data_IF_841841477031
#
_entry.id   IF_841841477031
#
_cell.length_a   1.000
_cell.length_b   1.000
_cell.length_c   1.000
_cell.angle_alpha   90.00
_cell.angle_beta   90.00
_cell.angle_gamma   90.00
#
_symmetry.space_group_name_H-M   'P 1'
#
loop_
_entity.id
_entity.type
_entity.pdbx_description
1 polymer ?
#
# COMPACT_ATOMS: atom_id res chain seq x y z
N UNK A 1 13.20 -9.58 17.43
CA UNK A 1 12.82 -9.11 16.19
C UNK A 1 13.28 -10.37 15.56
N UNK A 2 12.41 -10.65 14.77
CA UNK A 2 13.00 -11.98 13.91
C UNK A 2 14.04 -12.01 13.37
N UNK A 3 15.40 -12.36 13.01
CA UNK A 3 16.47 -11.93 12.30
C UNK A 3 16.45 -12.98 10.54
N UNK A 4 15.49 -12.91 10.17
CA UNK A 4 14.89 -13.37 8.80
C UNK A 4 16.20 -14.05 8.37
N UNK A 5 17.42 -13.47 8.25
CA UNK A 5 18.85 -13.80 7.45
C UNK A 5 19.62 -15.05 8.35
N UNK A 6 19.27 -15.12 8.90
CA UNK A 6 19.84 -16.32 9.45
C UNK A 6 19.17 -17.97 9.17
N UNK A 7 18.09 -17.65 8.72
CA UNK A 7 16.94 -18.50 8.28
C UNK A 7 17.62 -18.86 6.63
N UNK A 8 17.96 -18.10 5.75
CA UNK A 8 17.96 -17.95 3.97
C UNK A 8 19.80 -18.26 3.93
N UNK A 9 20.21 -19.03 3.73
CA UNK A 9 21.15 -19.29 2.96
C UNK A 9 21.75 -18.02 2.05
N UNK A 10 22.63 -16.95 2.24
CA UNK A 10 22.69 -15.82 1.76
C UNK A 10 23.38 -16.26 0.52
N UNK A 11 23.01 -15.29 -0.73
CA UNK A 11 23.28 -15.71 -2.13
C UNK A 11 22.16 -16.56 -3.14
N UNK A 12 21.08 -17.04 -1.80
CA UNK A 12 20.38 -18.13 -3.24
C UNK A 12 19.42 -17.25 -3.39
N UNK A 13 18.54 -17.83 -4.05
CA UNK A 13 17.33 -16.80 -5.38
C UNK A 13 16.37 -16.56 -4.51
N UNK A 14 15.75 -17.14 -3.27
CA UNK A 14 15.35 -16.94 -2.01
C UNK A 14 15.42 -15.66 -1.29
N UNK A 15 16.82 -15.75 -0.77
CA UNK A 15 17.72 -14.07 -0.37
C UNK A 15 17.51 -13.62 -0.99
N UNK A 16 17.86 -13.36 -2.19
CA UNK A 16 17.92 -12.32 -3.01
C UNK A 16 16.25 -11.80 -3.67
N UNK A 17 15.99 -11.99 -3.67
CA UNK A 17 13.70 -12.19 -3.85
C UNK A 17 13.77 -11.74 -2.20
N UNK A 18 13.70 -11.90 -1.22
CA UNK A 18 13.50 -11.44 0.50
C UNK A 18 13.98 -10.04 0.28
N UNK A 19 15.90 -10.07 0.16
CA UNK A 19 16.37 -8.83 0.20
C UNK A 19 15.49 -7.57 -0.71
N UNK A 20 15.17 -7.89 -2.06
CA UNK A 20 14.61 -6.78 -2.98
C UNK A 20 13.52 -6.66 -2.25
N UNK A 21 12.77 -7.27 -1.70
CA UNK A 21 11.24 -6.84 -0.49
C UNK A 21 11.26 -5.82 0.65
N UNK A 22 12.54 -6.41 1.43
CA UNK A 22 13.36 -5.87 2.03
C UNK A 22 13.19 -3.99 2.16
N UNK A 23 14.17 -4.00 0.87
CA UNK A 23 14.62 -2.48 0.46
C UNK A 23 13.36 -1.67 0.28
N UNK A 24 12.28 -2.67 -0.05
CA UNK A 24 11.07 -1.65 -0.45
C UNK A 24 10.79 -0.75 0.77
N UNK A 25 10.99 -1.19 2.02
CA UNK A 25 10.39 -0.58 2.86
C UNK A 25 11.63 0.52 3.57
N UNK A 26 12.82 0.30 2.42
CA UNK A 26 13.58 1.85 2.61
C UNK A 26 13.33 3.00 2.41
N UNK A 27 12.45 2.94 0.62
CA UNK A 27 11.85 4.01 0.27
C UNK A 27 10.66 4.44 0.94
N UNK A 28 9.90 3.26 1.66
CA UNK A 28 8.36 3.67 2.46
C UNK A 28 8.43 3.11 3.47
N UNK A 29 8.02 3.04 4.31
CA UNK A 29 7.46 2.05 5.80
C UNK A 29 6.42 1.64 5.16
N UNK A 30 5.25 1.78 4.54
CA UNK A 30 3.78 1.60 4.66
C UNK A 30 3.54 1.35 2.70
N UNK A 31 3.11 -0.09 2.67
CA UNK A 31 2.73 -0.71 1.25
C UNK A 31 1.65 -0.77 1.69
N UNK A 32 0.63 -1.25 -0.07
CA UNK A 32 -0.28 -1.54 0.18
C UNK A 32 -0.08 -2.74 -1.08
N UNK A 33 -0.80 -4.14 -0.51
CA UNK A 33 0.00 -5.18 -1.43
C UNK A 33 0.03 -4.94 -3.00
N UNK A 34 -1.17 -4.60 -3.47
CA UNK A 34 -1.04 -4.11 -5.47
C UNK A 34 0.05 -3.36 -5.57
N UNK A 35 0.54 -1.90 -4.35
CA UNK A 35 1.24 -1.11 -4.73
C UNK A 35 2.99 -1.56 -4.79
N UNK A 36 2.88 -2.53 -4.22
CA UNK A 36 4.14 -3.60 -3.83
C UNK A 36 4.24 -4.23 -4.90
N UNK A 37 3.18 -4.97 -5.61
CA UNK A 37 3.36 -5.76 -6.49
C UNK A 37 4.06 -4.91 -7.75
N UNK A 38 3.35 -3.21 -7.99
CA UNK A 38 3.34 -2.68 -9.07
C UNK A 38 4.92 -2.40 -9.40
N UNK A 39 5.43 -1.98 -7.75
CA UNK A 39 6.77 -1.38 -7.62
C UNK A 39 7.92 -2.68 -8.18
N UNK A 40 7.45 -3.53 -7.48
CA UNK A 40 8.33 -4.49 -7.79
C UNK A 40 8.74 -4.86 -9.38
N UNK A 41 7.43 -5.10 -10.15
CA UNK A 41 7.48 -5.33 -11.17
C UNK A 41 8.22 -4.40 -12.39
N UNK A 42 8.00 -2.91 -11.60
CA UNK A 42 9.06 -1.55 -12.53
C UNK A 42 10.26 -2.14 -11.76
N UNK A 43 10.95 -2.67 -11.48
CA UNK A 43 12.26 -2.91 -10.53
C UNK A 43 12.35 -3.99 -11.36
N UNK A 44 11.97 -5.09 -12.41
CA UNK A 44 11.71 -6.41 -12.85
C UNK A 44 11.50 -7.83 -11.82
N UNK A 45 10.85 -7.81 -11.14
CA UNK A 45 10.34 -8.70 -9.90
C UNK A 45 9.17 -8.70 -10.13
N UNK A 46 8.56 -10.24 -10.39
CA UNK A 46 7.38 -10.81 -10.39
C UNK A 46 7.10 -11.87 -9.40
N UNK A 47 6.37 -11.90 -8.51
CA UNK A 47 6.05 -12.47 -7.40
C UNK A 47 4.39 -13.17 -7.74
N UNK A 48 4.43 -14.65 -6.79
CA UNK A 48 2.97 -15.09 -6.83
C UNK A 48 2.21 -14.19 -5.55
N UNK A 49 1.09 -13.78 -5.12
CA UNK A 49 0.84 -13.63 -4.28
C UNK A 49 1.41 -14.11 -2.94
N UNK A 50 1.19 -15.37 -3.01
CA UNK A 50 1.17 -16.10 -1.81
C UNK A 50 2.94 -16.35 -1.43
N UNK A 51 3.52 -15.96 -2.32
CA UNK A 51 5.15 -16.02 -2.28
C UNK A 51 5.43 -14.38 -1.47
N UNK A 52 5.40 -13.34 -2.27
CA UNK A 52 4.73 -12.31 -2.02
C UNK A 52 4.62 -12.18 -0.41
N UNK A 53 3.66 -12.58 0.12
CA UNK A 53 3.14 -12.58 1.60
C UNK A 53 4.04 -13.43 2.39
N UNK A 54 4.82 -14.21 1.73
CA UNK A 54 5.42 -15.28 2.99
C UNK A 54 6.88 -14.33 2.94
N UNK A 55 7.19 -13.30 2.18
CA UNK A 55 8.20 -12.32 1.95
C UNK A 55 7.81 -11.41 3.23
N UNK A 56 6.71 -11.25 3.26
CA UNK A 56 6.25 -9.89 3.66
C UNK A 56 5.75 -9.99 5.58
N UNK A 57 5.86 -11.55 5.68
CA UNK A 57 5.23 -11.94 7.11
C UNK A 57 6.62 -11.87 8.04
N UNK A 58 7.58 -12.18 7.58
CA UNK A 58 9.45 -12.30 7.64
C UNK A 58 9.50 -10.74 8.22
N UNK A 59 9.30 -9.67 7.61
CA UNK A 59 9.90 -8.17 8.03
C UNK A 59 8.69 -6.99 8.13
N UNK A 60 7.66 -7.26 8.02
CA UNK A 60 6.16 -6.54 8.45
C UNK A 60 5.27 -7.21 9.40
N UNK A 61 4.49 -6.33 9.22
CA UNK A 61 3.28 -6.75 9.69
C UNK A 61 1.76 -5.86 9.41
N UNK A 62 0.77 -6.40 9.52
CA UNK A 62 -0.21 -5.92 9.12
C UNK A 62 -1.63 -5.52 10.07
N UNK A 63 -2.69 -4.58 10.19
CA UNK A 63 -3.62 -3.90 10.99
C UNK A 63 -5.07 -5.15 10.50
N UNK A 64 -4.95 -5.76 11.23
CA UNK A 64 -6.77 -6.11 11.24
C UNK A 64 -8.29 -5.07 10.78
N UNK A 65 -7.85 -3.96 11.36
CA UNK A 65 -9.27 -2.97 11.46
C UNK A 65 -8.39 -1.59 11.43
N UNK A 66 -9.06 -0.58 11.22
CA UNK A 66 -8.72 0.55 11.33
C UNK A 66 -7.99 1.65 10.13
N UNK A 67 -8.01 3.07 10.42
CA UNK A 67 -7.55 4.05 8.97
C UNK A 67 -6.04 3.14 8.34
N UNK A 68 -5.00 2.16 8.82
CA UNK A 68 -4.24 1.10 8.50
C UNK A 68 -4.32 0.46 7.74
N UNK A 69 -5.45 -0.46 8.04
CA UNK A 69 -5.83 -1.62 7.46
C UNK A 69 -5.64 -1.90 6.35
N UNK A 70 -5.15 -3.05 5.58
CA UNK A 70 -4.43 -3.29 3.94
C UNK A 70 -3.43 -2.62 3.87
N UNK A 71 -2.44 -2.25 4.79
CA UNK A 71 -0.93 -2.38 4.17
C UNK A 71 -0.37 -3.62 5.52
N UNK A 72 0.93 -3.25 4.43
CA UNK A 72 1.98 -3.74 5.02
C UNK A 72 3.07 -2.87 5.80
N UNK A 73 3.28 -3.21 7.35
CA UNK A 73 3.82 -1.95 7.82
C UNK A 73 5.44 -2.20 8.06
N UNK A 74 6.12 -1.36 8.04
CA UNK A 74 8.08 -2.22 8.58
C UNK A 74 7.44 -2.85 9.92
N UNK A 75 8.26 -3.55 10.59
CA UNK A 75 8.41 -3.85 11.62
C UNK A 75 8.89 -2.71 12.41
N UNK A 76 8.77 -2.63 13.67
CA UNK A 76 9.55 -1.41 14.47
C UNK A 76 8.81 -0.48 14.17
N UNK A 77 8.28 -0.04 12.95
CA UNK A 77 7.55 1.01 12.55
C UNK A 77 5.91 1.59 12.88
N UNK A 78 5.31 2.33 14.04
CA UNK A 78 4.32 2.43 14.25
C UNK A 78 3.69 3.91 13.78
N UNK A 79 2.73 3.77 12.58
CA UNK A 79 2.23 4.90 11.83
C UNK A 79 1.31 5.87 12.44
N UNK A 80 0.93 5.44 14.02
CA UNK A 80 0.08 5.94 14.63
C UNK A 80 0.60 7.13 15.69
N UNK A 81 1.87 6.73 15.95
CA UNK A 81 3.09 7.99 16.42
C UNK A 81 3.89 9.04 15.01
N UNK A 82 3.50 8.57 14.19
CA UNK A 82 4.85 9.58 12.96
C UNK A 82 3.10 10.05 12.53
N UNK A 83 2.83 11.55 12.28
CA UNK A 83 2.58 12.64 11.69
C UNK A 83 1.92 12.63 10.10
N UNK A 84 3.30 12.39 9.53
CA UNK A 84 3.71 11.73 8.19
C UNK A 84 3.15 11.11 7.80
N UNK A 85 2.70 10.28 8.40
CA UNK A 85 2.28 8.54 7.96
C UNK A 85 0.65 8.57 7.87
N UNK A 86 -0.10 9.86 7.82
CA UNK A 86 -1.32 9.91 7.54
C UNK A 86 -1.82 10.05 5.69
N UNK A 87 -0.74 10.27 5.43
CA UNK A 87 -0.67 10.15 3.94
C UNK A 87 -1.00 9.10 3.30
N UNK A 88 -0.57 8.29 4.28
CA UNK A 88 -1.30 5.94 3.57
C UNK A 88 -2.10 5.68 4.43
N UNK A 89 -3.30 6.83 4.81
CA UNK A 89 -4.34 6.52 5.23
C UNK A 89 -5.18 5.90 4.53
N UNK A 90 -6.34 5.11 4.42
CA UNK A 90 -7.45 4.63 3.69
C UNK A 90 -8.47 5.56 4.30
N UNK A 91 -9.02 6.35 3.26
CA UNK A 91 -10.45 6.88 2.93
C UNK A 91 -11.32 6.11 2.33
N UNK A 92 -12.44 5.89 2.87
CA UNK A 92 -13.94 5.01 2.65
C UNK A 92 -14.66 6.70 2.20
N UNK A 93 -15.22 5.99 1.24
CA UNK A 93 -16.14 6.77 0.70
C UNK A 93 -16.94 5.92 0.28
N UNK A 94 -18.47 6.15 0.81
CA UNK A 94 -19.45 4.91 0.96
C UNK A 94 -20.48 6.23 0.63
N UNK A 95 -21.38 5.70 -0.94
CA UNK A 95 -22.21 6.48 -1.54
C UNK A 95 -23.51 5.75 -1.44
N UNK A 96 -25.05 6.31 -1.11
CA UNK A 96 -26.08 5.94 -0.77
C UNK A 96 -26.46 4.77 -1.40
N UNK A 97 -25.96 4.12 -2.61
CA UNK A 97 -26.35 3.21 -4.16
C UNK A 97 -25.30 1.86 -3.67
N UNK A 98 -24.79 1.69 -2.23
CA UNK A 98 -23.90 0.76 -1.78
C UNK A 98 -22.59 0.86 -2.60
N UNK A 99 -22.27 1.65 -3.33
CA UNK A 99 -20.94 1.83 -4.16
C UNK A 99 -19.86 2.42 -2.89
N UNK A 100 -18.83 1.12 -2.62
CA UNK A 100 -17.50 1.96 -1.93
C UNK A 100 -16.53 1.92 -2.53
N UNK A 101 -16.16 3.65 -2.57
CA UNK A 101 -14.53 3.92 -3.45
C UNK A 101 -13.58 4.10 -2.35
N UNK A 102 -12.70 2.76 -2.29
CA UNK A 102 -11.09 3.87 -1.65
C UNK A 102 -10.09 4.16 -1.83
N UNK A 103 -9.60 5.74 -1.39
CA UNK A 103 -9.05 6.32 -1.98
C UNK A 103 -7.91 6.46 -0.59
N UNK A 104 -6.78 6.30 -1.35
CA UNK A 104 -5.11 6.78 -0.78
C UNK A 104 -4.87 7.85 -1.06
N UNK A 105 -3.92 8.64 -0.55
CA UNK A 105 -3.33 9.72 -1.40
C UNK A 105 -2.79 9.86 -2.18
N UNK A 106 -1.61 9.01 -1.81
CA UNK A 106 -0.31 8.53 -2.46
C UNK A 106 -0.56 7.40 -3.76
N UNK A 107 -1.70 6.35 -3.67
CA UNK A 107 -1.94 5.37 -4.42
C UNK A 107 -2.66 5.60 -6.09
N UNK A 108 -2.64 4.97 -6.60
CA UNK A 108 -3.71 4.60 -7.61
C UNK A 108 -5.29 3.89 -6.74
N UNK A 109 -6.04 4.76 -7.35
CA UNK A 109 -7.69 4.73 -7.02
C UNK A 109 -8.30 3.18 -7.52
N UNK A 110 -8.24 2.81 -5.95
CA UNK A 110 -9.17 1.37 -5.79
C UNK A 110 -10.44 1.43 -6.53
N UNK A 111 -11.59 0.99 -7.50
CA UNK A 111 -12.86 0.53 -7.43
C UNK A 111 -12.93 -0.51 -7.19
N UNK A 112 -13.90 -0.94 -6.38
CA UNK A 112 -14.26 -2.55 -6.15
C UNK A 112 -15.25 -2.99 -7.25
N UNK A 113 -16.27 -1.67 -7.62
CA UNK A 113 -16.98 -2.76 -8.98
C UNK A 113 -16.95 -1.54 -10.27
N UNK A 114 -17.11 -2.25 -11.41
CA UNK A 114 -17.45 -1.39 -12.53
C UNK A 114 -18.48 -0.41 -12.48
N UNK A 115 -18.09 1.10 -12.87
CA UNK A 115 -18.86 2.15 -12.44
C UNK A 115 -20.20 2.12 -13.68
N UNK A 116 -21.31 2.17 -13.48
CA UNK A 116 -22.52 2.64 -14.28
C UNK A 116 -22.24 3.14 -14.73
N UNK A 117 -23.15 3.71 -16.65
CA UNK A 117 -22.82 4.73 -17.18
C UNK A 117 -23.53 6.15 -16.18
N UNK A 118 -24.14 5.98 -15.00
CA UNK A 118 -24.82 7.08 -13.88
C UNK A 118 -23.83 7.57 -13.22
N UNK A 119 -22.89 6.94 -13.20
CA UNK A 119 -21.66 6.81 -12.18
C UNK A 119 -20.48 7.43 -12.43
N UNK A 120 -20.07 8.04 -13.29
CA UNK A 120 -18.84 8.68 -14.23
C UNK A 120 -18.98 10.05 -13.95
N UNK A 121 -19.64 10.62 -13.26
CA UNK A 121 -19.70 12.30 -12.49
C UNK A 121 -19.43 11.83 -11.48
N UNK A 122 -19.36 10.92 -10.76
CA UNK A 122 -18.69 10.67 -9.10
C UNK A 122 -16.83 9.83 -9.42
N UNK A 123 -16.74 9.61 -10.17
CA UNK A 123 -15.57 9.01 -10.76
C UNK A 123 -14.35 10.10 -10.97
N UNK A 124 -15.50 11.28 -11.92
CA UNK A 124 -14.40 12.61 -12.29
C UNK A 124 -14.62 13.31 -10.68
N UNK A 125 -15.75 13.95 -9.65
CA UNK A 125 -15.69 13.90 -8.16
C UNK A 125 -14.82 13.84 -7.60
N UNK A 126 -14.65 12.48 -7.29
CA UNK A 126 -13.41 11.64 -6.40
C UNK A 126 -12.04 12.32 -7.18
N UNK A 127 -12.14 11.95 -8.75
CA UNK A 127 -10.68 12.16 -8.91
C UNK A 127 -10.31 13.97 -9.09
N UNK A 128 -11.39 14.33 -8.93
CA UNK A 128 -11.17 16.19 -8.42
C UNK A 128 -10.90 15.75 -7.00
N UNK A 129 -11.32 15.24 -6.32
CA UNK A 129 -11.38 15.87 -4.98
C UNK A 129 -9.67 15.37 -4.26
N UNK A 130 -9.57 13.64 -4.71
CA UNK A 130 -7.97 13.56 -4.75
C UNK A 130 -6.97 15.00 -5.49
N UNK A 131 -7.40 14.97 -6.22
CA UNK A 131 -6.38 16.05 -6.88
C UNK A 131 -6.18 17.12 -6.27
N UNK A 132 -7.36 17.62 -5.76
CA UNK A 132 -7.42 18.78 -4.70
C UNK A 132 -6.27 18.65 -3.22
N UNK A 133 -6.71 17.40 -2.89
CA UNK A 133 -6.13 16.92 -1.57
C UNK A 133 -4.44 16.95 -2.26
N UNK A 134 -3.93 16.40 -2.84
CA UNK A 134 -2.78 15.94 -3.10
C UNK A 134 -1.94 17.25 -3.37
N UNK A 135 -2.74 18.34 -4.29
CA UNK A 135 -2.25 20.06 -4.41
C UNK A 135 -2.46 20.99 -2.83
N UNK A 136 -2.99 20.24 -1.65
CA UNK A 136 -2.97 20.73 -0.50
C UNK A 136 -1.87 20.17 0.56
N UNK A 137 -1.67 18.91 0.17
CA UNK A 137 -0.58 18.49 0.55
C UNK A 137 0.88 18.91 0.12
N UNK A 138 0.77 19.11 -1.25
CA UNK A 138 2.33 19.40 -2.17
C UNK A 138 2.54 20.70 -1.30
N UNK A 139 1.96 21.57 -0.96
CA UNK A 139 1.74 22.83 -1.01
C UNK A 139 1.96 23.04 0.69
N UNK A 140 2.23 21.95 1.46
CA UNK A 140 2.90 22.09 3.23
C UNK A 140 4.15 21.88 3.34
N UNK A 141 4.77 21.24 1.91
CA UNK A 141 6.52 20.78 2.04
C UNK A 141 6.81 22.14 1.52
#
# INVERSE_FOLDING_TARGET
MVNWEEYIPKGSDQWESQMVVFRMFDERPIWSEGSLTERLLDKGFSFSISMLRRFLSRISYYFSSGPFQRFWIKKGYDPRKDPDSRIYQRIIFEYQSHYKVTVMLTMPIKINKPPSRRQHALILSIATMVKRIKKVVAARV
#
